data_IF_845594695408
#
_entry.id   IF_845594695408
#
_cell.length_a   1.000
_cell.length_b   1.000
_cell.length_c   1.000
_cell.angle_alpha   90.00
_cell.angle_beta   90.00
_cell.angle_gamma   90.00
#
_symmetry.space_group_name_H-M   'P 1'
#
loop_
_entity.id
_entity.type
_entity.pdbx_description
1 polymer ?
#
# COMPACT_ATOMS: atom_id res chain seq x y z
N UNK A 1 -3.39 7.07 21.98
CA UNK A 1 -2.15 6.10 22.63
C UNK A 1 -1.20 6.68 22.15
N UNK A 2 -0.66 6.26 22.91
CA UNK A 2 1.42 6.22 22.87
C UNK A 2 1.65 5.16 21.65
N UNK A 3 2.57 5.14 21.02
CA UNK A 3 3.36 4.21 20.03
C UNK A 3 3.40 2.93 21.07
N UNK A 4 3.59 1.74 20.44
CA UNK A 4 3.64 0.32 21.32
C UNK A 4 5.64 0.33 20.70
N UNK A 5 6.55 0.78 22.04
CA UNK A 5 7.80 0.47 21.61
C UNK A 5 8.41 -0.88 21.80
N UNK A 6 9.45 -1.10 21.69
CA UNK A 6 10.39 -2.47 22.49
C UNK A 6 9.74 -3.80 22.35
N UNK A 7 8.88 -3.88 21.41
CA UNK A 7 7.93 -5.54 21.49
C UNK A 7 9.23 -6.32 20.63
N UNK A 8 9.91 -7.42 21.54
CA UNK A 8 10.41 -8.20 21.26
C UNK A 8 9.98 -9.54 20.49
N UNK A 9 10.63 -10.06 19.46
CA UNK A 9 10.36 -11.19 18.69
C UNK A 9 11.59 -12.16 19.18
N UNK A 10 11.14 -13.49 18.90
CA UNK A 10 12.63 -14.36 19.06
C UNK A 10 13.17 -14.57 17.64
N UNK A 11 12.28 -14.84 16.39
CA UNK A 11 12.80 -14.27 14.80
C UNK A 11 12.00 -13.19 14.04
N UNK A 12 12.75 -13.14 13.01
CA UNK A 12 12.28 -12.41 11.73
C UNK A 12 11.91 -13.47 10.65
N UNK A 13 10.96 -13.16 9.55
CA UNK A 13 9.97 -12.59 9.80
C UNK A 13 9.29 -13.50 10.82
N UNK A 14 8.08 -12.61 11.94
CA UNK A 14 7.85 -12.65 13.17
C UNK A 14 7.07 -14.43 13.28
N UNK A 15 7.23 -15.62 13.81
CA UNK A 15 6.17 -16.69 13.24
C UNK A 15 4.95 -16.95 14.14
N UNK A 16 4.37 -15.92 14.55
CA UNK A 16 3.06 -15.77 14.96
C UNK A 16 1.76 -14.84 14.31
N UNK A 17 3.02 -14.04 13.26
CA UNK A 17 2.39 -13.42 12.44
C UNK A 17 1.16 -14.29 11.52
N UNK A 18 -0.12 -13.61 11.67
CA UNK A 18 -1.14 -14.27 10.73
C UNK A 18 -1.43 -13.68 9.38
N UNK A 19 -1.18 -13.81 8.44
CA UNK A 19 -1.45 -13.87 7.13
C UNK A 19 -2.88 -13.44 6.99
N UNK A 20 -3.04 -12.49 6.55
CA UNK A 20 -4.80 -11.80 6.26
C UNK A 20 -4.47 -12.21 4.59
N UNK A 21 -5.83 -11.93 3.97
CA UNK A 21 -6.23 -11.73 2.51
C UNK A 21 -7.41 -11.08 2.67
N UNK A 22 -7.42 -9.58 2.07
CA UNK A 22 -8.51 -8.94 1.57
C UNK A 22 -8.49 -9.18 -0.07
N UNK A 23 -9.89 -8.88 -0.37
CA UNK A 23 -10.37 -8.35 -1.67
C UNK A 23 -10.75 -7.46 -2.15
N UNK A 24 -10.31 -7.22 -2.79
CA UNK A 24 -10.86 -5.61 -3.44
C UNK A 24 -12.13 -5.51 -3.94
N UNK A 25 -13.14 -5.10 -3.21
CA UNK A 25 -14.79 -4.69 -3.00
C UNK A 25 -15.34 -3.62 -4.20
N UNK A 26 -16.23 -3.98 -4.43
CA UNK A 26 -17.20 -3.24 -5.42
C UNK A 26 -17.74 -1.94 -5.20
N UNK A 27 -17.78 -1.90 -3.81
CA UNK A 27 -18.28 -0.74 -2.89
C UNK A 27 -17.20 0.38 -2.10
N UNK A 28 -15.89 0.11 -2.82
CA UNK A 28 -13.95 0.90 -2.46
C UNK A 28 -13.98 0.37 -0.99
N UNK A 29 -14.43 -0.82 -0.81
CA UNK A 29 -13.78 -1.36 0.68
C UNK A 29 -12.44 -2.77 0.34
N UNK A 30 -12.02 -3.19 1.22
CA UNK A 30 -11.31 -4.61 1.46
C UNK A 30 -12.42 -5.59 2.48
N UNK A 31 -12.82 -6.18 1.48
CA UNK A 31 -13.73 -7.35 2.47
C UNK A 31 -12.86 -9.19 2.34
N UNK A 32 -13.26 -9.57 3.43
CA UNK A 32 -12.23 -10.75 3.93
C UNK A 32 -12.86 -11.43 2.78
N UNK A 33 -13.96 -12.00 1.96
CA UNK A 33 -14.68 -12.35 1.23
C UNK A 33 -14.71 -12.23 -0.15
N UNK A 34 -14.34 -13.11 -1.35
CA UNK A 34 -14.38 -12.87 -2.50
C UNK A 34 -16.37 -12.00 -2.70
N UNK A 35 -15.84 -10.71 -3.93
CA UNK A 35 -16.94 -10.77 -4.08
C UNK A 35 -17.57 -11.46 -5.09
N UNK A 36 -19.10 -11.74 -5.28
CA UNK A 36 -19.74 -12.81 -6.24
C UNK A 36 -19.28 -12.62 -7.80
N UNK A 37 -18.96 -11.19 -7.91
CA UNK A 37 -19.30 -10.64 -9.45
C UNK A 37 -17.85 -9.73 -9.71
N UNK A 38 -17.14 -9.56 -10.78
CA UNK A 38 -16.14 -9.01 -10.95
C UNK A 38 -16.67 -7.50 -11.63
N UNK A 39 -16.02 -6.35 -10.88
CA UNK A 39 -16.21 -5.22 -11.41
C UNK A 39 -14.61 -4.24 -11.79
N UNK A 40 -14.64 -3.46 -12.70
CA UNK A 40 -13.52 -2.53 -12.80
C UNK A 40 -14.01 -0.84 -12.38
N UNK A 41 -12.69 -0.24 -12.22
CA UNK A 41 -12.44 0.49 -11.87
C UNK A 41 -11.30 1.52 -12.41
N UNK A 42 -11.88 2.77 -12.53
CA UNK A 42 -10.70 3.15 -14.22
C UNK A 42 -10.37 4.95 -13.49
N UNK A 43 -8.97 5.58 -13.52
CA UNK A 43 -8.70 6.74 -12.80
C UNK A 43 -7.72 7.32 -14.69
N UNK A 44 -7.20 8.51 -14.06
CA UNK A 44 -6.36 8.91 -15.18
C UNK A 44 -4.94 8.86 -14.51
N UNK A 45 -4.06 8.51 -14.93
CA UNK A 45 -3.05 8.10 -14.78
C UNK A 45 -1.67 8.79 -14.96
N UNK A 46 -2.46 10.15 -15.46
CA UNK A 46 -1.50 11.23 -15.82
C UNK A 46 -1.47 12.60 -14.94
N UNK A 47 -3.03 12.27 -13.78
CA UNK A 47 -2.45 13.12 -13.20
C UNK A 47 -1.84 13.22 -12.03
N UNK A 48 -0.94 14.44 -11.55
CA UNK A 48 0.17 14.48 -10.50
C UNK A 48 -0.52 13.99 -9.20
N UNK A 49 0.66 13.00 -8.42
CA UNK A 49 -0.34 12.28 -7.33
C UNK A 49 0.83 13.66 -6.38
N UNK A 50 0.25 14.29 -5.24
CA UNK A 50 0.92 14.94 -4.06
C UNK A 50 0.66 14.37 -3.03
N UNK A 51 0.71 12.98 -2.78
CA UNK A 51 0.53 12.28 -2.18
C UNK A 51 -0.35 12.74 -0.45
N UNK A 52 -1.16 13.63 -0.71
CA UNK A 52 -2.27 14.26 0.71
C UNK A 52 -3.15 13.36 1.00
N UNK A 53 -3.17 12.31 0.01
CA UNK A 53 -4.56 11.18 0.85
C UNK A 53 -5.67 11.71 0.45
N UNK A 54 -5.99 12.81 -0.33
CA UNK A 54 -7.18 12.81 -1.28
C UNK A 54 -6.40 13.03 -2.44
N UNK A 55 -5.72 12.41 -3.25
CA UNK A 55 -5.34 12.74 -4.34
C UNK A 55 -6.22 12.53 -5.48
N UNK A 56 -6.76 13.85 -6.49
CA UNK A 56 -7.56 13.83 -7.84
C UNK A 56 -6.90 12.43 -8.35
N UNK A 57 -8.03 11.34 -8.87
CA UNK A 57 -7.55 10.22 -9.79
C UNK A 57 -6.94 9.26 -8.60
N UNK A 58 -7.05 8.99 -7.56
CA UNK A 58 -6.84 8.15 -6.66
C UNK A 58 -7.75 6.74 -6.75
N UNK A 59 -7.37 5.53 -6.67
CA UNK A 59 -8.91 4.75 -6.13
C UNK A 59 -8.28 3.90 -4.67
N UNK A 60 -9.25 4.32 -3.81
CA UNK A 60 -8.79 3.74 -2.31
C UNK A 60 -10.02 2.88 -1.68
N UNK A 61 -9.44 2.03 -1.19
CA UNK A 61 -10.09 0.85 -0.85
C UNK A 61 -10.33 0.65 0.53
N UNK A 62 -11.45 0.70 1.22
CA UNK A 62 -10.79 0.93 2.65
C UNK A 62 -11.28 -0.71 3.80
N UNK A 63 -10.81 -0.58 5.01
CA UNK A 63 -11.04 -1.54 5.95
C UNK A 63 -10.97 -1.47 7.30
N UNK A 64 -12.26 -1.19 7.91
CA UNK A 64 -12.24 -1.02 9.42
C UNK A 64 -12.06 -2.10 9.99
N UNK A 65 -10.86 -2.31 11.18
CA UNK A 65 -10.96 -3.09 12.03
C UNK A 65 -11.71 -3.27 13.23
N UNK A 66 -12.06 -4.10 13.54
CA UNK A 66 -13.16 -4.41 14.96
C UNK A 66 -12.76 -4.15 16.21
N UNK A 67 -11.30 -4.49 16.21
CA UNK A 67 -10.53 -4.65 17.27
C UNK A 67 -9.14 -4.26 16.93
N UNK A 68 -8.35 -3.70 18.40
CA UNK A 68 -7.61 -3.38 17.90
C UNK A 68 -6.03 -4.50 17.82
N UNK A 69 -5.46 -4.08 16.34
CA UNK A 69 -5.05 -5.09 15.15
C UNK A 69 -3.56 -4.74 15.04
N UNK A 70 -1.99 -5.34 15.54
CA UNK A 70 -1.17 -4.79 15.04
C UNK A 70 -0.38 -5.93 13.48
N UNK A 71 -0.43 -4.78 12.47
CA UNK A 71 0.29 -5.38 11.04
C UNK A 71 1.46 -5.04 11.74
N UNK A 72 2.75 -6.16 10.76
CA UNK A 72 3.88 -6.52 10.96
C UNK A 72 4.00 -7.09 9.90
N UNK A 73 4.93 -6.85 8.91
CA UNK A 73 5.67 -7.81 8.37
C UNK A 73 5.89 -7.20 6.57
N UNK A 74 5.83 -7.82 6.06
CA UNK A 74 5.02 -7.65 4.13
C UNK A 74 4.08 -7.52 3.91
N UNK A 75 3.52 -6.63 3.25
CA UNK A 75 2.29 -6.48 2.01
C UNK A 75 2.46 -6.94 0.89
N UNK A 76 1.98 -7.44 0.35
CA UNK A 76 1.59 -7.61 -1.57
C UNK A 76 0.26 -7.25 -1.77
N UNK A 77 -0.27 -6.59 -2.47
CA UNK A 77 -1.01 -6.34 -3.74
C UNK A 77 -1.24 -7.49 -4.83
N UNK A 78 -2.40 -7.38 -5.06
CA UNK A 78 -2.22 -8.44 -6.21
C UNK A 78 -3.65 -7.61 -7.08
N UNK A 79 -3.10 -7.04 -8.35
CA UNK A 79 -3.77 -6.39 -9.02
C UNK A 79 -4.17 -6.68 -10.32
N UNK A 80 -5.79 -6.60 -10.61
CA UNK A 80 -5.43 -7.12 -12.24
C UNK A 80 -6.02 -6.06 -13.08
N UNK A 81 -5.10 -5.30 -13.70
CA UNK A 81 -4.93 -4.26 -14.49
C UNK A 81 -4.75 -3.66 -16.23
N UNK A 82 -5.29 -3.14 -16.81
CA UNK A 82 -5.13 -2.69 -18.30
C UNK A 82 -5.29 -1.36 -18.42
N UNK A 83 -4.15 -0.75 -19.46
CA UNK A 83 -4.23 0.45 -19.55
C UNK A 83 -4.61 0.33 -21.41
N UNK A 84 -5.85 1.30 -21.57
CA UNK A 84 -6.26 1.19 -23.32
C UNK A 84 -5.42 1.97 -24.51
N UNK A 85 -4.61 2.72 -23.60
CA UNK A 85 -3.36 3.79 -24.06
C UNK A 85 -2.00 3.51 -24.17
N UNK A 86 -1.76 2.68 -23.44
CA UNK A 86 -0.45 2.13 -23.26
C UNK A 86 -0.44 0.91 -23.38
N UNK A 87 0.97 0.56 -23.88
CA UNK A 87 1.12 -0.92 -23.97
C UNK A 87 2.48 -1.55 -22.45
N UNK A 88 2.40 -0.29 -21.88
CA UNK A 88 3.00 0.00 -20.09
C UNK A 88 3.09 0.81 -19.59
N UNK A 89 3.44 0.55 -17.90
CA UNK A 89 2.64 1.99 -16.96
C UNK A 89 3.52 1.26 -16.12
N UNK A 90 3.59 2.85 -14.95
CA UNK A 90 3.74 2.23 -13.42
C UNK A 90 3.02 2.06 -12.89
N UNK A 91 2.80 1.33 -11.55
CA UNK A 91 1.53 1.33 -10.54
C UNK A 91 2.44 1.29 -9.38
N UNK A 92 1.59 2.46 -8.68
CA UNK A 92 1.69 2.78 -7.47
C UNK A 92 0.64 2.10 -6.28
N UNK A 93 1.12 2.04 -5.20
CA UNK A 93 0.51 1.31 -4.33
C UNK A 93 0.81 1.68 -3.23
N UNK A 94 -0.17 2.39 -2.10
CA UNK A 94 0.39 2.73 -0.84
C UNK A 94 -0.73 1.84 0.34
N UNK A 95 -0.32 1.30 1.18
CA UNK A 95 -1.52 1.34 2.28
C UNK A 95 -1.25 3.02 3.65
N UNK A 96 -2.55 2.94 3.62
CA UNK A 96 -2.69 4.24 4.64
C UNK A 96 -3.68 3.93 5.91
N UNK A 97 -3.42 4.74 6.94
CA UNK A 97 -3.83 4.76 8.38
C UNK A 97 -5.04 5.39 8.34
N UNK A 98 -6.16 5.12 8.51
CA UNK A 98 -7.00 6.40 9.08
C UNK A 98 -7.43 6.40 10.45
N UNK A 99 -7.70 7.11 10.91
CA UNK A 99 -8.68 7.48 12.14
C UNK A 99 -10.02 7.03 12.27
N UNK A 100 -9.92 7.15 13.54
CA UNK A 100 -11.93 7.01 14.05
C UNK A 100 -12.74 7.70 13.02
N UNK A 101 -12.65 9.03 12.82
CA UNK A 101 -12.84 10.04 12.20
C UNK A 101 -12.52 10.04 11.16
N UNK A 102 -11.63 9.09 10.27
CA UNK A 102 -11.91 9.25 8.49
C UNK A 102 -10.54 9.47 8.17
N UNK A 103 -9.94 10.74 9.23
CA UNK A 103 -8.59 10.96 8.94
C UNK A 103 -7.01 10.62 9.02
N UNK A 104 -6.84 10.82 7.44
CA UNK A 104 -5.77 9.69 7.05
C UNK A 104 -4.39 10.11 7.97
N UNK A 105 -3.57 9.55 8.92
CA UNK A 105 -2.66 9.87 9.66
C UNK A 105 -1.20 9.49 9.11
N UNK A 106 -0.59 10.35 9.83
CA UNK A 106 1.31 10.30 9.07
C UNK A 106 1.35 9.91 10.89
N UNK A 107 2.91 9.51 10.43
CA UNK A 107 3.83 9.10 11.82
C UNK A 107 4.89 9.78 12.15
N UNK A 108 5.05 10.26 12.53
CA UNK A 108 6.45 11.66 12.75
C UNK A 108 7.52 10.64 12.94
N UNK A 109 8.81 10.17 12.51
CA UNK A 109 9.82 9.68 12.47
C UNK A 109 10.89 10.00 13.59
N UNK A 110 11.02 10.99 13.87
CA UNK A 110 11.87 11.58 15.08
C UNK A 110 10.87 12.20 16.47
N UNK A 111 11.07 11.54 17.29
CA UNK A 111 10.53 12.48 18.43
C UNK A 111 10.31 13.37 18.83
N UNK A 112 9.26 14.17 19.08
CA UNK A 112 9.08 15.52 18.38
C UNK A 112 9.91 16.57 19.59
N UNK A 113 10.54 16.26 20.51
CA UNK A 113 11.72 16.99 21.72
C UNK A 113 12.87 16.60 20.93
N UNK A 114 13.17 15.59 20.04
CA UNK A 114 14.96 15.83 19.73
C UNK A 114 14.62 16.88 18.38
N UNK A 115 13.35 17.37 17.66
CA UNK A 115 13.13 18.02 16.41
C UNK A 115 12.98 19.48 17.31
N UNK A 116 12.81 19.89 18.54
CA UNK A 116 12.47 20.84 18.97
C UNK A 116 11.45 21.80 18.81
N UNK A 117 10.17 20.89 18.35
CA UNK A 117 9.03 21.48 17.82
C UNK A 117 8.25 21.15 18.99
N UNK A 118 6.73 21.73 19.11
CA UNK A 118 5.95 22.16 20.34
C UNK A 118 4.55 21.70 19.56
N UNK A 119 4.29 21.30 18.45
CA UNK A 119 3.84 20.37 17.75
C UNK A 119 3.46 19.52 16.87
N UNK A 120 2.87 18.60 16.13
CA UNK A 120 2.64 17.81 14.86
C UNK A 120 2.93 18.83 13.46
N UNK A 121 2.33 20.02 13.81
CA UNK A 121 2.22 21.30 12.58
C UNK A 121 3.44 21.58 12.37
N UNK A 122 3.90 21.71 13.62
CA UNK A 122 5.69 22.38 12.84
C UNK A 122 6.24 21.30 12.40
N UNK A 123 6.19 20.32 12.22
CA UNK A 123 6.97 19.26 11.62
C UNK A 123 6.71 19.31 10.27
N UNK A 124 7.58 19.57 9.30
CA UNK A 124 7.57 19.81 7.62
C UNK A 124 7.26 18.35 6.95
N UNK A 125 5.85 18.66 6.18
CA UNK A 125 5.53 17.44 5.27
C UNK A 125 6.68 16.73 4.43
N UNK A 126 7.75 16.05 4.86
CA UNK A 126 8.91 15.74 3.94
C UNK A 126 9.51 14.60 4.57
N UNK A 127 9.53 13.12 3.71
CA UNK A 127 9.55 11.96 4.05
C UNK A 127 10.24 11.30 5.44
N UNK A 128 11.64 12.05 5.20
CA UNK A 128 12.52 12.10 6.50
C UNK A 128 11.55 12.60 7.80
N UNK A 129 10.89 13.06 7.80
CA UNK A 129 9.84 13.34 9.22
C UNK A 129 8.87 13.46 9.15
N UNK A 130 8.16 13.08 8.20
CA UNK A 130 6.85 11.97 8.29
C UNK A 130 6.80 10.78 7.43
N UNK A 131 6.59 10.01 8.09
CA UNK A 131 6.12 9.18 6.84
C UNK A 131 4.57 8.73 6.98
N UNK A 132 4.15 8.08 5.84
CA UNK A 132 2.70 8.12 5.01
C UNK A 132 1.94 6.71 5.35
N UNK A 133 2.94 5.79 5.26
CA UNK A 133 2.86 4.26 5.59
C UNK A 133 4.20 3.46 4.21
N UNK A 134 3.41 2.00 4.27
CA UNK A 134 4.23 1.62 3.25
C UNK A 134 3.34 1.41 1.74
N UNK A 135 4.61 1.92 1.16
CA UNK A 135 4.54 1.98 -0.36
C UNK A 135 5.12 1.22 -0.94
N UNK A 136 4.85 0.80 -2.59
CA UNK A 136 5.04 -0.20 -3.67
C UNK A 136 5.19 0.60 -5.04
N UNK A 137 6.09 0.35 -5.99
CA UNK A 137 5.93 0.83 -7.17
C UNK A 137 6.27 -0.08 -8.15
N UNK A 138 5.60 -0.22 -9.49
CA UNK A 138 5.91 -1.89 -10.01
C UNK A 138 5.44 -0.87 -11.51
N UNK A 139 6.67 -1.27 -12.67
CA UNK A 139 6.23 -1.34 -13.93
C UNK A 139 5.48 -2.40 -14.31
N UNK A 140 4.32 -2.47 -14.79
CA UNK A 140 3.58 -3.36 -15.56
C UNK A 140 4.69 -4.49 -16.12
N UNK A 141 5.31 -3.98 -17.05
CA UNK A 141 5.78 -4.94 -17.88
C UNK A 141 7.07 -5.50 -17.38
N UNK A 142 7.56 -5.29 -16.08
CA UNK A 142 8.39 -6.12 -15.24
C UNK A 142 7.81 -7.39 -13.95
N UNK A 143 6.37 -7.54 -14.24
CA UNK A 143 5.47 -8.47 -13.43
C UNK A 143 5.87 -9.78 -13.43
N UNK A 144 7.16 -10.19 -13.81
CA UNK A 144 7.47 -11.47 -13.67
C UNK A 144 7.84 -11.84 -12.51
N UNK A 145 7.66 -13.13 -11.86
CA UNK A 145 8.06 -13.41 -11.04
C UNK A 145 9.15 -14.25 -10.70
N UNK A 146 10.06 -14.13 -10.02
CA UNK A 146 11.13 -14.84 -10.04
C UNK A 146 10.72 -16.28 -8.35
N UNK A 147 10.70 -17.15 -9.26
CA UNK A 147 10.44 -18.15 -8.57
C UNK A 147 11.83 -19.05 -7.54
N UNK A 148 12.93 -18.39 -7.72
CA UNK A 148 13.74 -18.77 -6.77
C UNK A 148 14.03 -17.53 -5.57
N UNK A 149 13.47 -16.59 -5.63
CA UNK A 149 13.91 -15.35 -5.26
C UNK A 149 12.34 -15.59 -3.95
N UNK A 150 11.13 -15.59 -4.45
CA UNK A 150 10.09 -15.08 -3.95
C UNK A 150 9.74 -16.31 -2.59
N UNK A 151 9.07 -16.29 -1.76
CA UNK A 151 8.48 -16.50 -0.90
C UNK A 151 6.74 -16.38 -0.72
N UNK A 152 6.41 -17.18 0.00
CA UNK A 152 4.65 -17.15 -0.71
C UNK A 152 4.05 -15.46 0.07
N UNK A 153 4.24 -15.30 0.86
CA UNK A 153 3.83 -13.54 1.37
C UNK A 153 5.10 -12.44 0.79
N UNK A 154 6.39 -12.46 0.43
CA UNK A 154 7.04 -11.80 0.10
C UNK A 154 7.40 -12.56 -1.68
N UNK A 155 7.40 -11.33 -2.73
CA UNK A 155 7.46 -11.62 -4.13
C UNK A 155 8.69 -11.33 -4.10
N UNK A 156 9.29 -11.29 -5.07
CA UNK A 156 10.41 -11.10 -5.94
C UNK A 156 10.30 -11.12 -6.90
N UNK A 157 10.28 -9.51 -8.00
CA UNK A 157 9.76 -9.92 -9.45
C UNK A 157 11.42 -9.50 -9.98
N UNK A 158 11.54 -10.23 -11.04
CA UNK A 158 12.83 -11.27 -11.87
C UNK A 158 13.61 -9.76 -12.54
N UNK A 159 12.72 -8.99 -13.01
CA UNK A 159 13.62 -7.70 -13.69
C UNK A 159 14.06 -7.86 -15.03
N UNK A 160 15.05 -9.25 -14.97
CA UNK A 160 15.51 -9.38 -16.54
C UNK A 160 15.47 -9.04 -17.85
N UNK A 161 13.67 -9.27 -18.00
CA UNK A 161 12.88 -8.85 -19.08
C UNK A 161 11.59 -7.67 -19.07
N UNK A 162 11.31 -6.88 -19.80
CA UNK A 162 9.78 -6.76 -20.09
C UNK A 162 8.83 -7.48 -21.14
N UNK A 163 7.89 -7.53 -20.80
CA UNK A 163 7.13 -7.96 -21.37
C UNK A 163 5.03 -7.03 -21.36
N UNK A 164 5.51 -6.31 -22.57
CA UNK A 164 4.74 -5.33 -22.87
C UNK A 164 3.26 -5.73 -23.09
N UNK A 165 1.72 -5.08 -22.57
CA UNK A 165 0.53 -5.73 -23.40
C UNK A 165 -0.05 -5.45 -24.26
N UNK A 166 -0.56 -5.98 -24.67
CA UNK A 166 -1.61 -6.05 -26.09
C UNK A 166 -2.40 -4.95 -25.96
N UNK A 167 -2.39 -3.71 -26.43
CA UNK A 167 -3.46 -2.60 -26.51
C UNK A 167 -4.46 -2.86 -26.78
N UNK A 168 -6.02 -2.85 -26.27
CA UNK A 168 -6.98 -3.45 -25.86
C UNK A 168 -7.48 -4.33 -25.24
N UNK A 169 -6.63 -5.31 -24.61
CA UNK A 169 -7.33 -6.78 -23.93
C UNK A 169 -7.19 -6.10 -22.60
N UNK A 170 -8.34 -6.75 -21.25
CA UNK A 170 -8.20 -6.83 -20.36
C UNK A 170 -7.72 -8.18 -20.08
#
# INVERSE_FOLDING_TARGET
MPPVENLSFSEWPVPEAQYEKFFLSNDAKLAAKSPPSGATISFLGDVPAIQMGNDPEEVVFEYTFQRKTRLLGTSKAVLYMSCPGHDDFDVFVQLRKAGKDGNVLTHINIPMQDLGVTSEKEVGDINPLKFLGPGGVLRASHRAIDPILSKPHRLHHDHTKEVNFLLGRL
#
